data_IF_186189739610
#
_entry.id   IF_186189739610
#
_cell.length_a   1.000
_cell.length_b   1.000
_cell.length_c   1.000
_cell.angle_alpha   90.00
_cell.angle_beta   90.00
_cell.angle_gamma   90.00
#
_symmetry.space_group_name_H-M   'P 1'
#
loop_
_entity.id
_entity.type
_entity.pdbx_description
1 polymer ?
#
# COMPACT_ATOMS: atom_id res chain seq x y z
N UNK A 1 -21.57 -18.93 8.55
CA UNK A 1 -21.22 -18.96 9.50
C UNK A 1 -21.70 -18.94 11.17
N UNK A 2 -21.36 -19.04 12.47
CA UNK A 2 -22.04 -18.80 13.73
C UNK A 2 -21.65 -17.04 13.66
N UNK A 3 -22.61 -16.43 14.61
CA UNK A 3 -22.25 -15.20 14.63
C UNK A 3 -20.94 -14.80 15.58
N UNK A 4 -20.12 -13.71 14.99
CA UNK A 4 -18.92 -13.15 15.43
C UNK A 4 -19.27 -12.00 17.13
N UNK A 5 -20.45 -12.21 17.24
CA UNK A 5 -20.62 -11.24 18.44
C UNK A 5 -19.97 -11.37 19.72
N UNK A 6 -19.79 -10.84 20.52
CA UNK A 6 -18.58 -10.93 21.63
C UNK A 6 -17.55 -11.93 21.94
N UNK A 7 -17.16 -12.42 20.39
CA UNK A 7 -15.86 -13.44 20.22
C UNK A 7 -14.61 -12.20 19.86
N UNK A 8 -13.31 -12.89 20.26
CA UNK A 8 -12.27 -11.84 20.57
C UNK A 8 -12.13 -11.91 18.78
N UNK A 9 -12.36 -12.34 17.68
CA UNK A 9 -12.39 -12.06 15.90
C UNK A 9 -13.33 -11.40 15.73
N UNK A 10 -14.40 -11.11 16.56
CA UNK A 10 -15.47 -9.47 16.34
C UNK A 10 -14.34 -8.50 16.52
N UNK A 11 -13.67 -8.30 17.89
CA UNK A 11 -12.42 -7.49 18.38
C UNK A 11 -11.45 -7.20 17.18
N UNK A 12 -11.19 -8.07 16.56
CA UNK A 12 -9.84 -8.22 15.86
C UNK A 12 -10.53 -7.65 14.14
N UNK A 13 -11.38 -8.24 13.47
CA UNK A 13 -12.26 -7.55 12.67
C UNK A 13 -11.93 -5.98 13.04
N UNK A 14 -13.05 -5.58 13.43
CA UNK A 14 -12.84 -4.26 13.94
C UNK A 14 -11.43 -3.28 14.25
N UNK A 15 -10.97 -3.83 14.60
CA UNK A 15 -9.63 -3.80 14.54
C UNK A 15 -8.82 -3.35 13.43
N UNK A 16 -8.90 -4.36 12.60
CA UNK A 16 -8.30 -4.35 11.16
C UNK A 16 -9.13 -3.48 9.94
N UNK A 17 -10.39 -3.18 10.63
CA UNK A 17 -10.96 -2.65 9.98
C UNK A 17 -10.57 -0.89 10.22
N UNK A 18 -10.76 -0.59 11.29
CA UNK A 18 -10.25 0.66 11.67
C UNK A 18 -8.46 1.13 11.34
N UNK A 19 -7.64 0.13 11.61
CA UNK A 19 -6.18 -0.03 10.92
C UNK A 19 -6.17 0.22 9.11
N UNK A 20 -7.14 -0.22 8.52
CA UNK A 20 -6.89 -0.08 7.39
C UNK A 20 -7.70 0.83 6.82
N UNK A 21 -8.43 1.34 7.33
CA UNK A 21 -9.61 2.82 6.93
C UNK A 21 -8.45 3.77 7.43
N UNK A 22 -7.56 3.77 8.31
CA UNK A 22 -6.18 4.83 8.43
C UNK A 22 -5.10 4.87 7.93
N UNK A 23 -4.71 3.55 7.25
CA UNK A 23 -3.97 2.80 6.34
C UNK A 23 -4.33 3.54 4.73
N UNK A 24 -5.31 3.72 4.47
CA UNK A 24 -5.96 4.40 2.81
C UNK A 24 -5.62 5.95 3.17
N UNK A 25 -6.33 6.63 4.48
CA UNK A 25 -6.28 7.85 4.34
C UNK A 25 -5.00 8.25 4.58
N UNK A 26 -3.81 7.75 5.38
CA UNK A 26 -2.35 8.00 4.78
C UNK A 26 -2.04 7.84 3.75
N UNK A 27 -2.04 6.78 2.91
CA UNK A 27 -1.55 6.20 1.65
C UNK A 27 -1.53 7.86 0.64
N UNK A 28 -3.62 7.89 0.80
CA UNK A 28 -3.84 9.12 -0.33
C UNK A 28 -3.35 10.63 -0.10
N UNK A 29 -2.52 10.47 1.37
CA UNK A 29 -2.02 12.01 1.59
C UNK A 29 -0.74 11.84 1.43
N UNK A 30 0.14 10.56 1.16
CA UNK A 30 1.40 9.97 1.11
C UNK A 30 1.35 10.46 -0.33
N UNK A 31 0.70 10.08 -1.66
CA UNK A 31 0.34 10.02 -2.76
C UNK A 31 0.19 11.37 -3.30
N UNK A 32 -0.24 12.75 -2.19
CA UNK A 32 0.22 13.99 -2.55
C UNK A 32 1.00 14.39 -2.40
N UNK A 33 1.97 13.79 -1.45
CA UNK A 33 3.22 14.58 -1.37
C UNK A 33 4.44 13.78 -1.92
N UNK A 34 3.99 12.54 -2.36
CA UNK A 34 5.15 11.79 -3.45
C UNK A 34 4.48 12.69 -5.11
N UNK A 35 3.31 13.22 -5.74
CA UNK A 35 3.19 13.99 -7.04
C UNK A 35 3.75 15.38 -6.16
N UNK A 36 3.72 15.83 -5.25
CA UNK A 36 4.68 17.26 -4.79
C UNK A 36 5.96 17.66 -5.36
N UNK A 37 6.77 16.06 -4.53
CA UNK A 37 7.91 16.11 -4.94
C UNK A 37 8.23 15.30 -6.10
N UNK A 38 7.59 15.25 -7.44
CA UNK A 38 7.73 15.19 -8.58
C UNK A 38 8.00 13.13 -8.63
N UNK A 39 7.20 12.97 -7.74
CA UNK A 39 7.51 10.95 -8.06
C UNK A 39 5.69 10.88 -8.75
N UNK A 40 5.60 10.87 -9.57
CA UNK A 40 4.39 10.41 -10.42
C UNK A 40 4.01 9.10 -9.90
N UNK A 41 5.02 8.46 -10.52
CA UNK A 41 4.64 6.74 -10.30
C UNK A 41 4.63 6.54 -9.09
N UNK A 42 5.32 6.93 -8.20
CA UNK A 42 5.11 6.46 -6.19
C UNK A 42 3.82 7.41 -6.60
N UNK A 43 2.79 8.44 -6.17
CA UNK A 43 1.99 8.67 -6.36
C UNK A 43 0.96 8.01 -6.80
N UNK A 44 1.36 7.39 -8.02
CA UNK A 44 -0.06 6.39 -8.30
C UNK A 44 0.12 4.94 -7.45
N UNK A 45 1.03 4.68 -7.42
CA UNK A 45 0.92 3.39 -6.01
C UNK A 45 0.43 3.37 -5.01
N UNK A 46 0.56 4.86 -4.32
CA UNK A 46 0.31 5.17 -3.41
C UNK A 46 -1.37 4.82 -2.96
N UNK A 47 -2.10 5.64 -4.53
CA UNK A 47 -3.17 5.92 -4.87
C UNK A 47 -3.89 4.62 -5.41
N UNK A 48 -3.38 3.48 -5.54
CA UNK A 48 -3.44 1.99 -6.01
C UNK A 48 -3.82 1.29 -4.79
N UNK A 49 -2.46 1.90 -3.63
CA UNK A 49 -2.49 0.79 -2.43
C UNK A 49 -3.59 1.00 -1.41
N UNK A 50 -4.10 2.30 -1.26
CA UNK A 50 -5.16 3.24 -0.63
C UNK A 50 -6.38 2.61 -1.06
N UNK A 51 -6.39 2.72 -2.55
CA UNK A 51 -7.67 1.48 -3.41
C UNK A 51 -7.82 0.46 -3.18
N UNK A 52 -6.40 -0.42 -2.74
CA UNK A 52 -6.35 -1.80 -2.26
C UNK A 52 -7.33 -2.12 -0.52
N UNK A 53 -6.77 -1.44 0.47
CA UNK A 53 -7.13 -1.04 1.53
C UNK A 53 -8.46 -0.68 2.08
N UNK A 54 -8.91 0.25 1.36
CA UNK A 54 -10.51 0.30 0.87
C UNK A 54 -11.17 -1.05 0.39
N UNK A 55 -10.54 -2.02 -0.11
CA UNK A 55 -11.14 -3.28 0.08
C UNK A 55 -10.91 -4.57 0.28
N UNK A 56 -9.33 -4.71 1.73
CA UNK A 56 -9.39 -5.04 2.48
C UNK A 56 -10.44 -4.65 3.75
N UNK A 57 -10.44 -3.73 4.02
CA UNK A 57 -11.17 -2.99 4.89
C UNK A 57 -12.93 -3.01 4.67
N UNK A 58 -12.89 -3.41 3.21
CA UNK A 58 -14.98 -3.35 3.12
C UNK A 58 -15.11 -4.78 3.28
N UNK A 59 -14.20 -5.76 2.73
CA UNK A 59 -14.28 -7.03 3.07
C UNK A 59 -14.41 -7.39 4.84
N UNK A 60 -13.38 -7.14 5.46
CA UNK A 60 -13.82 -7.37 7.18
C UNK A 60 -14.91 -6.51 7.60
N UNK A 61 -15.46 -4.95 6.94
CA UNK A 61 -16.73 -4.47 7.29
C UNK A 61 -18.13 -5.53 7.03
N UNK A 62 -18.03 -6.27 5.90
CA UNK A 62 -18.47 -7.07 5.51
C UNK A 62 -18.82 -8.35 6.88
N UNK A 63 -18.08 -8.65 7.50
CA UNK A 63 -18.36 -10.11 8.49
C UNK A 63 -19.15 -9.00 9.80
N UNK A 64 -19.07 -8.18 9.81
CA UNK A 64 -19.80 -7.66 11.30
C UNK A 64 -20.99 -7.46 11.02
N UNK A 65 -21.85 -7.58 12.19
CA UNK A 65 -23.07 -7.94 12.23
C UNK A 65 -23.57 -6.77 12.55
N UNK A 66 -23.72 -5.60 12.75
CA UNK A 66 -23.94 -4.31 13.26
C UNK A 66 -23.64 -3.89 14.87
N UNK A 67 -24.09 -2.91 15.13
CA UNK A 67 -23.87 -2.52 16.82
C UNK A 67 -22.51 -1.73 16.88
N UNK A 68 -22.50 -1.06 18.08
CA UNK A 68 -21.19 -0.84 18.57
C UNK A 68 -19.94 -1.96 19.17
N UNK A 69 -19.20 -1.78 18.81
CA UNK A 69 -17.53 -2.56 19.72
C UNK A 69 -16.72 -1.84 19.67
N UNK A 70 -16.09 -1.87 21.00
CA UNK A 70 -15.17 -0.92 21.66
C UNK A 70 -14.08 -2.07 21.50
N UNK A 71 -12.77 -1.23 21.32
CA UNK A 71 -11.78 -1.90 20.43
C UNK A 71 -10.27 -0.70 21.33
N UNK A 72 -9.61 -1.38 21.61
CA UNK A 72 -8.63 -0.57 21.98
C UNK A 72 -6.96 -0.89 21.37
N UNK A 73 -6.49 -0.03 20.43
CA UNK A 73 -5.41 -0.13 19.37
C UNK A 73 -4.00 0.63 19.92
N UNK A 74 -3.20 0.65 19.29
CA UNK A 74 -2.32 1.65 19.09
C UNK A 74 -1.78 1.99 17.18
N UNK A 75 -2.14 3.46 16.99
CA UNK A 75 -1.92 3.93 15.66
C UNK A 75 -0.92 4.74 15.46
N UNK A 76 -0.42 4.70 14.08
CA UNK A 76 0.47 6.02 13.86
C UNK A 76 -0.31 7.46 14.11
N UNK A 77 0.50 8.22 15.31
CA UNK A 77 -0.14 9.36 15.45
C UNK A 77 0.36 10.81 14.60
N UNK A 78 -0.31 10.50 13.17
CA UNK A 78 0.90 10.99 11.85
C UNK A 78 2.36 10.52 11.71
N UNK A 79 3.34 10.93 11.40
CA UNK A 79 3.23 12.13 10.52
C UNK A 79 3.29 12.22 9.19
N UNK A 80 2.88 12.95 8.23
CA UNK A 80 3.42 13.37 6.71
C UNK A 80 4.93 13.77 6.55
N UNK A 81 5.71 12.94 6.10
CA UNK A 81 6.84 13.29 6.08
C UNK A 81 7.41 14.04 4.46
N UNK A 82 8.43 13.49 3.96
CA UNK A 82 9.28 13.21 2.73
C UNK A 82 8.43 11.78 2.00
N UNK A 83 8.29 11.61 0.82
CA UNK A 83 8.44 10.86 -0.08
C UNK A 83 8.88 9.69 0.76
N UNK A 84 10.35 9.96 0.68
CA UNK A 84 11.05 8.55 0.82
C UNK A 84 10.77 8.10 2.71
N UNK A 85 10.24 9.04 3.20
CA UNK A 85 9.83 8.98 5.12
C UNK A 85 8.51 8.27 4.67
N UNK A 86 7.74 8.70 4.00
CA UNK A 86 6.60 8.33 4.18
C UNK A 86 6.37 6.33 3.40
N UNK A 87 7.12 6.22 2.49
CA UNK A 87 7.23 5.31 1.60
C UNK A 87 7.96 4.19 2.94
N UNK A 88 8.92 4.11 3.86
CA UNK A 88 9.34 3.38 5.08
C UNK A 88 8.16 3.27 5.94
N UNK A 89 7.74 4.78 6.57
CA UNK A 89 6.46 4.55 7.32
C UNK A 89 5.20 3.42 7.05
N UNK A 90 5.17 3.52 5.47
CA UNK A 90 3.74 2.27 5.13
C UNK A 90 4.47 1.20 5.00
N UNK A 91 6.06 1.13 4.60
CA UNK A 91 6.80 -0.22 4.50
C UNK A 91 6.55 -0.53 5.93
N UNK A 92 7.01 -0.47 7.00
CA UNK A 92 7.10 -0.34 8.30
C UNK A 92 5.61 -1.02 8.92
N UNK A 93 4.24 -0.32 8.33
CA UNK A 93 3.09 -1.05 8.97
C UNK A 93 2.25 -1.87 8.28
N UNK A 94 3.16 -1.89 6.67
CA UNK A 94 2.61 -3.09 5.99
C UNK A 94 3.57 -4.44 6.67
N UNK A 95 4.88 -3.98 7.28
CA UNK A 95 5.41 -5.51 7.78
C UNK A 95 4.62 -5.56 8.78
N UNK A 96 4.26 -4.95 9.68
CA UNK A 96 3.82 -5.33 10.99
C UNK A 96 2.25 -6.07 10.97
N UNK A 97 1.40 -5.49 9.96
CA UNK A 97 0.05 -6.17 9.76
C UNK A 97 0.56 -7.67 8.93
N UNK A 98 1.52 -8.28 7.76
CA UNK A 98 1.88 -9.20 7.50
C UNK A 98 2.51 -10.45 7.91
N UNK A 99 3.72 -9.92 9.09
CA UNK A 99 4.38 -10.41 10.01
C UNK A 99 3.16 -11.03 11.06
N UNK A 100 2.95 -9.89 11.51
CA UNK A 100 2.70 -10.13 13.29
C UNK A 100 1.03 -10.11 13.02
N UNK A 101 0.13 -9.09 12.81
CA UNK A 101 -0.91 -8.66 13.05
C UNK A 101 -2.16 -9.79 12.54
N UNK A 102 -2.35 -10.12 11.11
CA UNK A 102 -2.90 -10.64 10.66
C UNK A 102 -2.80 -12.42 11.05
N UNK A 103 -1.63 -13.11 10.72
CA UNK A 103 -1.39 -14.03 11.24
C UNK A 103 -1.96 -14.59 12.64
N UNK A 104 -1.85 -13.51 13.41
CA UNK A 104 -2.52 -13.76 15.02
C UNK A 104 -3.80 -13.60 14.32
N UNK A 105 -4.42 -12.75 14.10
CA UNK A 105 -6.25 -12.93 13.84
C UNK A 105 -6.18 -13.85 13.09
N UNK A 106 -6.20 -14.49 12.09
CA UNK A 106 -6.19 -15.76 11.77
C UNK A 106 -6.26 -17.47 12.18
N UNK A 107 -4.96 -16.83 13.10
CA UNK A 107 -5.23 -18.18 14.26
C UNK A 107 -6.45 -17.67 15.16
N UNK A 108 -6.39 -17.07 15.89
CA UNK A 108 -7.58 -16.25 16.71
C UNK A 108 -8.94 -16.83 16.24
N UNK A 109 -9.04 -16.57 14.85
CA UNK A 109 -10.17 -16.96 13.99
C UNK A 109 -10.41 -18.36 13.44
N UNK A 110 -9.37 -19.33 13.73
CA UNK A 110 -9.14 -20.73 13.88
C UNK A 110 -9.39 -21.22 14.86
N UNK A 111 -9.28 -20.82 16.22
CA UNK A 111 -9.14 -21.18 17.76
C UNK A 111 -10.69 -21.62 17.51
N UNK A 112 -11.36 -20.05 17.31
CA UNK A 112 -12.96 -19.57 17.76
C UNK A 112 -13.56 -20.37 16.42
N UNK A 113 -13.40 -21.08 15.54
CA UNK A 113 -14.05 -21.78 14.85
C UNK A 113 -14.69 -21.03 13.60
N UNK A 114 -14.10 -19.73 13.13
CA UNK A 114 -13.96 -18.80 11.84
C UNK A 114 -13.17 -19.06 10.48
N UNK A 115 -13.01 -20.16 10.11
CA UNK A 115 -12.38 -20.94 9.21
C UNK A 115 -12.40 -19.80 7.67
N UNK A 116 -13.55 -19.31 7.61
CA UNK A 116 -14.04 -18.30 6.33
C UNK A 116 -13.10 -16.47 6.53
N UNK A 117 -13.12 -16.30 7.64
CA UNK A 117 -12.72 -15.03 8.33
C UNK A 117 -11.16 -15.38 8.07
N UNK A 118 -10.29 -16.41 9.45
CA UNK A 118 -9.40 -17.09 8.79
C UNK A 118 -8.31 -16.91 7.26
N UNK A 119 -9.28 -17.76 6.69
CA UNK A 119 -8.33 -17.49 5.29
C UNK A 119 -8.90 -16.27 4.90
N UNK A 120 -9.55 -15.34 4.69
CA UNK A 120 -9.45 -13.95 4.47
C UNK A 120 -8.20 -13.30 5.03
N UNK A 121 -8.14 -13.22 6.35
CA UNK A 121 -6.62 -12.59 6.95
C UNK A 121 -5.75 -12.94 6.72
N UNK A 122 -5.28 -14.25 6.00
CA UNK A 122 -4.02 -15.19 5.55
C UNK A 122 -4.27 -14.69 4.22
N UNK A 123 -4.75 -14.81 3.48
CA UNK A 123 -5.12 -14.41 2.31
C UNK A 123 -4.49 -12.71 1.93
N UNK A 124 -4.97 -11.38 2.81
CA UNK A 124 -4.97 -10.09 2.89
C UNK A 124 -3.30 -10.02 3.24
N UNK A 125 -2.90 -11.21 3.92
CA UNK A 125 -1.09 -11.12 4.01
C UNK A 125 -0.35 -10.79 3.10
N UNK A 126 -0.62 -11.98 2.10
CA UNK A 126 -0.21 -11.78 0.63
C UNK A 126 0.00 -10.45 0.28
N UNK A 127 -1.22 -10.18 0.04
CA UNK A 127 -1.38 -8.47 -0.52
C UNK A 127 -0.08 -7.57 0.32
N UNK A 128 -0.40 -7.83 1.67
CA UNK A 128 0.33 -6.65 3.07
C UNK A 128 2.11 -6.89 2.45
N UNK A 129 1.99 -8.03 2.20
CA UNK A 129 3.62 -8.38 2.18
C UNK A 129 3.68 -7.77 0.14
N UNK A 130 3.04 -7.95 -0.43
CA UNK A 130 3.25 -7.19 -1.79
C UNK A 130 3.41 -5.96 -1.94
N UNK A 131 2.70 -5.27 -0.70
CA UNK A 131 2.35 -3.49 -0.32
C UNK A 131 4.34 -3.30 0.08
N UNK A 132 4.17 -4.00 1.21
CA UNK A 132 5.75 -3.64 1.94
C UNK A 132 6.82 -3.49 0.57
N UNK A 133 6.89 -4.94 0.19
CA UNK A 133 7.94 -5.47 -0.75
C UNK A 133 7.78 -3.64 -1.97
N UNK A 134 6.82 -3.72 -2.46
CA UNK A 134 6.76 -2.56 -3.58
C UNK A 134 7.30 -0.97 -2.87
N UNK A 135 7.06 -1.15 -1.46
CA UNK A 135 7.33 0.22 -1.05
C UNK A 135 8.67 0.10 -0.50
N UNK A 136 9.15 -0.43 -0.19
CA UNK A 136 10.74 -0.80 -0.03
C UNK A 136 11.94 -0.72 -0.85
N UNK A 137 11.00 -0.94 -2.25
CA UNK A 137 11.81 -1.24 -3.29
C UNK A 137 11.93 0.52 -3.66
N UNK A 138 10.32 1.09 -4.01
CA UNK A 138 10.64 2.32 -4.27
C UNK A 138 11.41 3.61 -3.22
N UNK A 139 11.58 3.12 -1.87
CA UNK A 139 11.91 3.82 -0.91
C UNK A 139 14.19 3.30 -1.58
N UNK A 140 14.15 2.44 -1.50
CA UNK A 140 16.01 2.37 -2.08
C UNK A 140 16.14 2.87 -3.56
N UNK A 141 14.74 3.01 -4.17
CA UNK A 141 14.84 3.91 -5.91
C UNK A 141 15.85 4.81 -5.52
N UNK A 142 14.52 5.84 -4.26
CA UNK A 142 15.21 7.17 -3.76
C UNK A 142 16.91 7.20 -3.22
N UNK A 143 17.04 6.09 -2.22
CA UNK A 143 18.38 6.16 -2.03
C UNK A 143 19.20 5.91 -2.26
N UNK A 144 18.95 5.12 -3.69
CA UNK A 144 20.24 5.36 -4.59
C UNK A 144 20.33 6.14 -5.80
N UNK A 145 19.16 7.20 -5.74
CA UNK A 145 19.54 8.35 -6.72
C UNK A 145 18.97 7.49 -7.76
N UNK A 146 17.93 6.30 -8.19
CA UNK A 146 18.15 5.30 -9.70
C UNK A 146 16.38 5.19 -10.14
N UNK A 147 15.90 6.31 -9.61
CA UNK A 147 13.92 6.81 -9.87
C UNK A 147 14.23 7.14 -11.55
N UNK A 148 15.11 7.96 -11.50
CA UNK A 148 15.27 8.24 -13.21
C UNK A 148 16.62 8.01 -14.05
N UNK A 149 17.20 7.42 -13.46
CA UNK A 149 18.49 6.98 -13.80
C UNK A 149 18.87 5.18 -13.62
N UNK A 150 19.10 4.59 -14.49
CA UNK A 150 19.99 3.38 -14.16
C UNK A 150 20.94 2.66 -14.84
N UNK A 151 22.04 2.09 -14.60
CA UNK A 151 23.09 1.44 -14.42
C UNK A 151 23.32 1.64 -16.19
N UNK A 152 22.48 0.74 -17.16
CA UNK A 152 22.49 0.67 -18.12
C UNK A 152 21.08 0.91 -18.89
N UNK A 153 21.11 1.22 -19.95
CA UNK A 153 20.29 1.67 -20.76
C UNK A 153 18.70 0.79 -20.92
N UNK A 154 17.82 1.47 -20.52
CA UNK A 154 16.27 0.35 -20.31
C UNK A 154 15.17 1.67 -21.03
N UNK A 155 14.14 0.88 -21.20
CA UNK A 155 13.25 1.91 -21.66
C UNK A 155 12.27 2.57 -20.83
N UNK A 156 12.46 3.92 -20.75
CA UNK A 156 11.32 4.88 -19.98
C UNK A 156 10.29 5.06 -20.63
N UNK A 157 9.52 5.07 -20.33
CA UNK A 157 7.33 5.37 -20.41
C UNK A 157 7.03 6.31 -20.22
N UNK A 158 6.84 7.73 -20.15
CA UNK A 158 6.04 9.22 -19.99
C UNK A 158 4.53 8.43 -19.40
N UNK A 159 4.13 8.32 -18.16
CA UNK A 159 2.96 7.79 -17.58
C UNK A 159 2.05 8.90 -18.09
N UNK A 160 2.11 9.85 -18.14
CA UNK A 160 0.99 10.86 -18.83
C UNK A 160 0.75 10.57 -20.33
N UNK A 161 1.85 10.47 -21.09
CA UNK A 161 1.64 10.40 -22.59
C UNK A 161 1.33 9.04 -23.35
N UNK A 162 2.28 7.56 -22.73
CA UNK A 162 2.70 6.85 -23.19
C UNK A 162 3.73 6.66 -24.38
N UNK A 163 4.70 7.90 -24.34
CA UNK A 163 5.85 7.98 -24.64
C UNK A 163 6.99 7.30 -24.47
N UNK A 164 7.74 6.41 -25.50
CA UNK A 164 8.75 5.93 -25.36
C UNK A 164 9.84 6.36 -25.35
N UNK A 165 11.15 5.95 -24.64
CA UNK A 165 13.16 6.37 -24.46
C UNK A 165 13.55 5.64 -23.78
N UNK A 166 14.33 4.99 -25.33
CA UNK A 166 15.74 4.29 -24.65
C UNK A 166 16.76 5.13 -24.74
N UNK A 167 17.27 4.58 -22.58
CA UNK A 167 18.51 5.57 -22.84
C UNK A 167 18.86 5.27 -20.87
N UNK A 168 19.71 5.59 -20.32
CA UNK A 168 20.52 5.34 -19.04
C UNK A 168 19.52 6.25 -18.11
N UNK A 169 18.90 6.95 -18.67
CA UNK A 169 18.31 8.25 -17.74
C UNK A 169 16.87 8.92 -18.52
N UNK A 170 15.67 8.74 -17.76
CA UNK A 170 14.82 9.19 -18.57
C UNK A 170 14.82 10.91 -18.64
N UNK A 171 14.34 11.42 -19.88
CA UNK A 171 14.37 12.69 -20.35
C UNK A 171 13.86 14.01 -19.28
N UNK A 172 14.95 14.68 -19.46
CA UNK A 172 14.11 15.94 -18.22
C UNK A 172 12.86 16.40 -18.63
N UNK A 173 12.25 16.80 -20.13
CA UNK A 173 11.38 16.78 -20.54
C UNK A 173 11.00 15.72 -21.79
N UNK A 174 9.21 15.37 -21.11
CA UNK A 174 8.83 13.98 -22.27
C UNK A 174 8.71 15.24 -23.70
N UNK A 175 8.84 14.91 -24.71
CA UNK A 175 9.15 15.44 -26.12
C UNK A 175 7.97 15.43 -26.82
N UNK A 176 7.13 14.74 -26.38
CA UNK A 176 5.85 14.03 -26.73
C UNK A 176 4.81 15.25 -26.64
N UNK A 177 4.85 15.27 -25.06
CA UNK A 177 3.68 15.92 -24.46
C UNK A 177 4.39 17.53 -23.37
N UNK A 178 5.73 17.44 -22.99
CA UNK A 178 5.88 18.45 -22.88
C UNK A 178 6.23 18.49 -21.04
N UNK A 179 5.63 17.66 -20.31
CA UNK A 179 5.43 17.00 -19.30
C UNK A 179 7.07 17.07 -18.39
N UNK A 180 7.12 17.22 -17.38
CA UNK A 180 8.55 17.02 -16.45
C UNK A 180 9.42 15.27 -16.42
N UNK A 181 10.55 15.61 -16.00
CA UNK A 181 10.78 14.02 -15.80
C UNK A 181 10.17 13.52 -14.64
N UNK A 182 9.43 13.93 -14.09
CA UNK A 182 8.77 13.36 -12.95
C UNK A 182 7.33 12.67 -13.50
N UNK A 183 7.32 12.79 -14.53
CA UNK A 183 6.51 11.63 -15.29
C UNK A 183 6.88 10.41 -15.82
N UNK A 184 8.09 9.72 -15.71
CA UNK A 184 8.63 8.70 -16.58
C UNK A 184 8.96 7.61 -15.42
N UNK A 185 8.87 6.40 -15.58
CA UNK A 185 9.13 5.34 -15.65
C UNK A 185 9.40 4.47 -15.97
N UNK A 186 9.82 3.41 -14.92
CA UNK A 186 10.73 2.19 -16.12
C UNK A 186 9.57 1.77 -16.70
N UNK A 187 9.40 1.37 -18.14
CA UNK A 187 8.08 0.36 -18.86
C UNK A 187 8.33 -0.98 -18.31
N UNK A 188 6.92 -1.31 -18.06
CA UNK A 188 6.79 -2.91 -17.93
C UNK A 188 5.96 -3.28 -18.37
N UNK A 189 6.01 -4.44 -18.92
CA UNK A 189 5.07 -5.11 -19.74
C UNK A 189 4.79 -6.52 -19.04
N UNK A 190 3.52 -6.41 -18.68
CA UNK A 190 2.40 -7.60 -17.63
C UNK A 190 1.41 -8.66 -18.41
N UNK A 191 1.16 -8.78 -19.61
CA UNK A 191 0.51 -9.48 -20.48
C UNK A 191 1.34 -10.33 -20.91
#
# INVERSE_FOLDING_TARGET
MKSVKGSRTENNLMAAFAGESQARNRYTYFASKAKEEGYIQMSLVFEETANQEKEHAKRFFKFMEGGSTTITGTFPSGIIGTTRQNLEAAAGGENYEWKEMYPSFAKIAREEGYDAIATVFESIVVAEKQHAKRYENLAANIDAGSVFKKERATVWRCINCGFLFEGESAPKVCPACAHPQAYFEVLGENW
#
